data_IF_086840208397
#
_entry.id   IF_086840208397
#
_cell.length_a   1.000
_cell.length_b   1.000
_cell.length_c   1.000
_cell.angle_alpha   90.00
_cell.angle_beta   90.00
_cell.angle_gamma   90.00
#
_symmetry.space_group_name_H-M   'P 1'
#
loop_
_entity.id
_entity.type
_entity.pdbx_description
1 polymer ?
#
# COMPACT_ATOMS: atom_id res chain seq x y z
N UNK A 1 48.11 7.61 17.31
CA UNK A 1 47.91 7.36 16.12
C UNK A 1 46.48 6.79 16.27
N UNK A 2 45.23 6.67 15.48
CA UNK A 2 44.32 6.36 15.91
C UNK A 2 44.03 5.12 14.95
N UNK A 3 43.76 3.47 14.84
CA UNK A 3 43.14 2.53 14.56
C UNK A 3 42.19 3.08 13.64
N UNK A 4 42.68 2.59 12.21
CA UNK A 4 41.77 3.36 10.85
C UNK A 4 40.99 2.24 11.00
N UNK A 5 39.94 1.85 11.26
CA UNK A 5 38.43 0.82 10.53
C UNK A 5 38.24 0.98 9.16
N UNK A 6 38.74 -0.11 8.48
CA UNK A 6 38.50 -0.22 6.86
C UNK A 6 37.22 -0.83 6.96
N UNK A 7 35.76 -0.38 6.29
CA UNK A 7 34.76 -0.84 5.54
C UNK A 7 34.69 -1.41 4.53
N UNK A 8 35.28 -2.72 4.18
CA UNK A 8 35.29 -3.66 2.93
C UNK A 8 33.66 -4.00 2.73
N UNK A 9 32.61 -2.84 2.11
CA UNK A 9 31.73 -3.32 1.42
C UNK A 9 32.01 -4.19 0.05
N UNK A 10 31.65 -5.51 -0.18
CA UNK A 10 31.66 -6.23 -1.13
C UNK A 10 30.28 -6.74 -0.80
N UNK A 11 29.44 -6.72 -2.22
CA UNK A 11 28.27 -7.13 -2.11
C UNK A 11 27.55 -6.57 -3.31
N UNK A 12 28.09 -7.22 -4.63
CA UNK A 12 27.45 -6.97 -6.04
C UNK A 12 25.70 -8.41 -5.78
N UNK A 13 25.45 -7.53 -5.51
CA UNK A 13 23.88 -8.53 -5.57
C UNK A 13 23.33 -8.01 -7.52
N UNK A 14 23.37 -9.24 -7.97
CA UNK A 14 23.37 -9.52 -9.25
C UNK A 14 21.66 -9.87 -9.20
N UNK A 15 20.56 -9.39 -9.67
CA UNK A 15 19.06 -9.34 -9.59
C UNK A 15 19.09 -9.23 -10.56
N UNK A 16 19.47 -10.66 -11.55
CA UNK A 16 19.24 -11.41 -12.59
C UNK A 16 17.24 -11.65 -12.21
N UNK A 17 16.30 -10.99 -13.14
CA UNK A 17 14.82 -11.35 -13.16
C UNK A 17 14.77 -10.81 -14.59
N UNK A 18 14.87 -12.71 -15.23
CA UNK A 18 14.28 -12.09 -16.58
C UNK A 18 12.81 -11.92 -16.65
N UNK A 19 12.13 -10.83 -16.20
CA UNK A 19 11.09 -10.73 -16.80
C UNK A 19 10.25 -11.41 -17.95
N UNK A 20 10.40 -12.43 -18.83
CA UNK A 20 9.32 -12.68 -19.63
C UNK A 20 7.94 -12.08 -19.28
N UNK A 21 7.76 -10.79 -19.81
CA UNK A 21 6.29 -10.58 -19.86
C UNK A 21 6.07 -11.26 -21.05
N UNK A 22 5.24 -12.44 -21.15
CA UNK A 22 4.20 -12.98 -21.42
C UNK A 22 2.90 -11.88 -21.89
N UNK A 23 2.75 -11.58 -23.27
CA UNK A 23 2.19 -10.24 -23.51
C UNK A 23 0.64 -10.21 -23.47
N UNK A 24 0.04 -9.34 -22.69
CA UNK A 24 -1.34 -8.75 -22.68
C UNK A 24 -1.62 -8.44 -23.26
N UNK A 25 -2.36 -9.60 -24.25
CA UNK A 25 -3.57 -9.18 -25.33
C UNK A 25 -4.94 -8.70 -25.07
N UNK A 26 -4.34 -7.51 -25.27
CA UNK A 26 -5.88 -6.78 -24.93
C UNK A 26 -7.12 -7.58 -26.27
N UNK A 27 -8.09 -8.12 -25.83
CA UNK A 27 -9.40 -8.39 -26.28
C UNK A 27 -10.37 -7.34 -25.55
N UNK A 28 -10.67 -6.74 -26.18
CA UNK A 28 -11.61 -5.82 -25.74
C UNK A 28 -12.83 -5.88 -27.03
N UNK A 29 -13.88 -6.92 -26.30
CA UNK A 29 -14.80 -7.58 -26.43
C UNK A 29 -16.18 -7.33 -26.12
N UNK A 30 -17.19 -6.27 -26.32
CA UNK A 30 -18.33 -5.92 -25.62
C UNK A 30 -19.09 -6.71 -25.76
N UNK A 31 -19.87 -7.04 -24.04
CA UNK A 31 -20.91 -7.19 -23.86
C UNK A 31 -21.43 -6.71 -22.59
N UNK A 32 -22.18 -5.26 -22.58
CA UNK A 32 -23.01 -4.99 -21.44
C UNK A 32 -23.24 -5.95 -20.76
N UNK A 33 -23.13 -6.21 -19.29
CA UNK A 33 -23.98 -7.17 -18.41
C UNK A 33 -24.29 -6.44 -17.35
N UNK A 34 -26.35 -6.02 -16.74
CA UNK A 34 -26.08 -4.86 -16.16
C UNK A 34 -24.89 -5.70 -14.75
N UNK A 35 -24.58 -4.18 -13.63
CA UNK A 35 -23.49 -4.66 -12.70
C UNK A 35 -24.98 -4.80 -11.59
N UNK A 36 -24.95 -6.49 -11.51
CA UNK A 36 -25.71 -6.81 -10.17
C UNK A 36 -24.76 -6.06 -9.44
N UNK A 37 -25.23 -5.14 -8.56
CA UNK A 37 -24.61 -4.91 -7.02
C UNK A 37 -25.66 -5.38 -5.60
N UNK A 38 -25.17 -6.65 -5.77
CA UNK A 38 -25.63 -7.80 -5.00
C UNK A 38 -24.85 -7.29 -3.82
N UNK A 39 -25.48 -6.07 -2.94
CA UNK A 39 -25.13 -5.75 -1.81
C UNK A 39 -25.77 -6.63 -0.76
N UNK A 40 -25.04 -7.65 -0.25
CA UNK A 40 -25.32 -8.67 0.44
C UNK A 40 -24.05 -8.88 1.52
N UNK A 41 -23.87 -7.63 2.86
CA UNK A 41 -22.59 -7.85 3.50
C UNK A 41 -22.64 -7.85 4.71
N UNK A 42 -23.75 -8.58 5.84
CA UNK A 42 -24.07 -8.56 6.80
C UNK A 42 -22.31 -8.05 7.74
N UNK A 43 -22.70 -8.46 8.50
CA UNK A 43 -21.51 -7.56 9.77
C UNK A 43 -19.78 -8.11 10.41
N UNK A 44 -19.93 -9.34 9.15
CA UNK A 44 -18.56 -9.99 8.63
C UNK A 44 -17.57 -9.19 8.08
N UNK A 45 -17.86 -8.26 7.02
CA UNK A 45 -17.30 -7.34 6.06
C UNK A 45 -16.28 -6.62 6.56
N UNK A 46 -15.81 -6.20 7.99
CA UNK A 46 -15.33 -5.67 8.66
C UNK A 46 -13.87 -6.61 8.76
N UNK A 47 -13.17 -7.67 8.72
CA UNK A 47 -12.38 -8.54 9.32
C UNK A 47 -12.11 -8.52 7.15
N UNK A 48 -13.28 -9.19 6.30
CA UNK A 48 -12.95 -8.88 4.75
C UNK A 48 -12.28 -8.22 4.28
N UNK A 49 -12.77 -6.60 4.96
CA UNK A 49 -11.94 -5.52 4.35
C UNK A 49 -10.18 -5.78 4.46
N UNK A 50 -10.04 -5.80 5.77
CA UNK A 50 -8.55 -5.66 5.95
C UNK A 50 -7.86 -6.85 5.57
N UNK A 51 -8.11 -8.26 5.29
CA UNK A 51 -7.87 -9.07 4.79
C UNK A 51 -7.84 -9.15 3.28
N UNK A 52 -8.82 -8.16 2.59
CA UNK A 52 -8.38 -7.83 0.91
C UNK A 52 -7.07 -6.79 1.10
N UNK A 53 -7.27 -5.62 1.78
CA UNK A 53 -6.18 -4.75 1.58
C UNK A 53 -4.74 -5.62 1.54
N UNK A 54 -4.64 -5.88 2.84
CA UNK A 54 -3.21 -7.08 3.20
C UNK A 54 -3.03 -8.08 1.93
N UNK A 55 -4.01 -8.80 1.53
CA UNK A 55 -3.80 -9.37 0.41
C UNK A 55 -3.36 -8.96 -1.17
N UNK A 56 -4.08 -7.79 -1.25
CA UNK A 56 -3.60 -6.72 -2.12
C UNK A 56 -2.63 -6.53 -2.39
N UNK A 57 -1.96 -5.90 -1.13
CA UNK A 57 -0.63 -5.34 -0.55
C UNK A 57 0.92 -6.29 -0.93
N UNK A 58 0.18 -7.29 -0.11
CA UNK A 58 1.27 -8.55 -1.01
C UNK A 58 1.38 -8.90 -2.32
N UNK A 59 0.17 -8.91 -3.07
CA UNK A 59 0.38 -8.99 -4.17
C UNK A 59 0.72 -7.54 -5.15
N UNK A 60 0.86 -6.83 -4.52
CA UNK A 60 1.52 -5.91 -5.46
C UNK A 60 3.05 -5.37 -4.64
N UNK A 61 3.89 -6.22 -4.45
CA UNK A 61 5.27 -5.54 -3.71
C UNK A 61 5.24 -5.37 -2.20
N UNK A 62 4.03 -4.86 -1.58
CA UNK A 62 3.73 -4.05 -0.38
C UNK A 62 3.36 -4.94 0.72
N UNK A 63 4.12 -6.26 0.26
CA UNK A 63 4.67 -7.29 1.34
C UNK A 63 4.86 -6.65 2.78
N UNK A 64 5.41 -6.33 3.21
CA UNK A 64 5.69 -5.51 4.37
C UNK A 64 5.32 -4.39 5.02
N UNK A 65 4.23 -3.64 4.56
CA UNK A 65 3.30 -2.90 4.65
C UNK A 65 2.35 -3.61 4.83
N UNK A 66 1.82 -4.57 4.43
CA UNK A 66 0.64 -5.52 4.87
C UNK A 66 0.88 -6.30 5.68
N UNK A 67 2.22 -6.46 6.16
CA UNK A 67 2.55 -7.31 7.56
C UNK A 67 2.40 -6.75 8.52
N UNK A 68 3.01 -5.82 8.54
CA UNK A 68 2.73 -4.24 9.24
C UNK A 68 1.25 -3.98 9.52
N UNK A 69 0.19 -4.10 8.94
CA UNK A 69 -0.98 -4.24 9.04
C UNK A 69 -1.32 -5.38 9.64
N UNK A 70 -0.99 -6.71 8.98
CA UNK A 70 -1.67 -7.83 9.85
C UNK A 70 -1.43 -7.55 11.55
N UNK A 71 -0.28 -7.03 11.51
CA UNK A 71 0.24 -7.01 13.18
C UNK A 71 0.16 -5.98 14.08
N UNK A 72 -0.96 -5.08 13.32
CA UNK A 72 -0.65 -3.80 14.05
C UNK A 72 0.10 -3.10 14.33
N UNK A 73 1.19 -2.60 14.15
CA UNK A 73 2.42 -2.52 13.81
C UNK A 73 2.79 -0.95 13.15
N UNK A 74 1.78 -0.57 13.87
CA UNK A 74 1.43 1.29 13.43
C UNK A 74 2.65 1.71 13.26
N UNK A 75 4.01 1.62 14.35
CA UNK A 75 5.37 2.12 13.88
C UNK A 75 5.67 2.05 12.54
N UNK A 76 6.03 0.58 12.31
CA UNK A 76 6.27 0.33 10.71
C UNK A 76 5.31 0.88 10.01
N UNK A 77 4.10 1.04 9.49
CA UNK A 77 3.63 1.55 9.21
C UNK A 77 3.80 3.47 9.19
N UNK A 78 4.00 4.20 9.52
CA UNK A 78 4.23 5.28 10.28
C UNK A 78 5.87 5.65 9.60
N UNK A 79 6.77 4.96 9.85
CA UNK A 79 7.98 5.02 9.20
C UNK A 79 7.84 4.56 7.34
N UNK A 80 7.11 3.79 7.16
CA UNK A 80 7.05 3.21 5.70
C UNK A 80 6.28 4.99 5.36
N UNK A 81 5.58 4.96 5.43
CA UNK A 81 4.73 6.42 5.65
C UNK A 81 5.74 7.60 5.15
N UNK A 82 6.47 7.92 6.06
CA UNK A 82 7.35 9.00 6.17
C UNK A 82 8.67 8.82 4.97
N UNK A 83 9.10 7.84 4.83
CA UNK A 83 10.34 7.34 4.04
C UNK A 83 9.58 6.67 2.44
N UNK A 84 8.50 6.77 2.20
CA UNK A 84 7.89 6.01 0.61
C UNK A 84 8.39 7.39 -0.18
N UNK A 85 8.76 6.69 -1.51
CA UNK A 85 9.33 7.16 -2.64
C UNK A 85 8.47 7.67 -3.56
N UNK A 86 8.67 9.05 -4.48
CA UNK A 86 7.61 8.65 -5.33
C UNK A 86 7.18 7.68 -6.21
N UNK A 87 7.75 6.75 -6.23
CA UNK A 87 7.46 5.51 -6.99
C UNK A 87 6.28 4.30 -6.26
N UNK A 88 6.60 4.52 -4.99
CA UNK A 88 5.85 3.38 -4.02
C UNK A 88 4.56 4.57 -4.16
N UNK A 89 4.56 5.79 -4.02
CA UNK A 89 3.10 6.33 -4.10
C UNK A 89 2.56 6.27 -5.19
N UNK A 90 2.94 6.45 -6.17
CA UNK A 90 2.21 5.69 -8.10
C UNK A 90 2.22 4.60 -7.67
N UNK A 91 2.99 3.43 -7.61
CA UNK A 91 2.48 2.34 -7.29
C UNK A 91 1.47 1.97 -6.08
N UNK A 92 1.32 2.87 -5.33
CA UNK A 92 -0.24 2.49 -4.55
C UNK A 92 -1.34 3.37 -5.14
N UNK A 93 -1.25 4.36 -5.58
CA UNK A 93 -2.49 4.98 -6.35
C UNK A 93 -2.44 3.38 -7.90
N UNK A 94 -1.84 2.93 -8.32
CA UNK A 94 -2.34 2.19 -9.28
C UNK A 94 -3.16 1.39 -8.76
N UNK A 95 -1.98 0.57 -7.74
CA UNK A 95 -2.79 -1.07 -7.20
C UNK A 95 -4.29 -0.22 -6.26
N UNK A 96 -4.29 0.89 -5.79
CA UNK A 96 -5.96 1.26 -5.34
C UNK A 96 -7.07 1.43 -6.53
N UNK A 97 -6.38 1.63 -7.60
CA UNK A 97 -7.28 2.15 -9.06
C UNK A 97 -7.95 0.46 -9.44
N UNK A 98 -6.39 -0.48 -9.59
CA UNK A 98 -7.14 -1.66 -10.05
C UNK A 98 -7.64 -2.94 -8.62
N UNK A 99 -7.99 -2.23 -8.15
CA UNK A 99 -8.85 -3.09 -7.26
C UNK A 99 -9.97 -2.55 -6.49
N UNK A 100 -10.80 -1.93 -7.07
CA UNK A 100 -12.08 -0.98 -6.36
C UNK A 100 -11.79 0.31 -5.47
N UNK A 101 -10.74 0.51 -5.31
CA UNK A 101 -10.38 1.75 -4.41
C UNK A 101 -10.28 2.98 -5.17
N UNK A 102 -11.31 3.13 -5.88
CA UNK A 102 -11.04 4.33 -7.24
C UNK A 102 -10.90 5.47 -6.19
N UNK A 103 -11.80 5.56 -5.24
CA UNK A 103 -12.52 6.93 -4.40
C UNK A 103 -11.02 7.55 -3.58
N UNK A 104 -10.30 6.47 -2.96
CA UNK A 104 -9.22 6.75 -2.42
C UNK A 104 -8.06 6.67 -3.76
N UNK A 105 -7.50 6.18 -4.29
CA UNK A 105 -6.75 6.64 -5.73
C UNK A 105 -7.28 8.08 -5.89
N UNK A 106 -8.40 8.51 -6.39
CA UNK A 106 -8.39 9.33 -7.01
C UNK A 106 -8.03 10.88 -6.04
N UNK A 107 -8.56 10.71 -4.82
CA UNK A 107 -7.41 11.70 -3.34
C UNK A 107 -6.44 11.77 -3.12
N UNK A 108 -5.33 10.34 -3.42
CA UNK A 108 -4.47 10.67 -3.45
C UNK A 108 -3.50 11.43 -4.56
N UNK A 109 -4.27 10.72 -5.86
CA UNK A 109 -3.64 11.80 -6.71
C UNK A 109 -4.15 13.17 -7.12
N UNK A 110 -4.76 13.84 -5.80
CA UNK A 110 -5.20 14.77 -5.90
C UNK A 110 -4.26 15.23 -5.05
N UNK A 111 -3.17 14.87 -4.39
CA UNK A 111 -2.10 15.41 -3.64
C UNK A 111 -0.61 14.63 -3.71
N UNK A 112 0.26 15.22 -3.95
CA UNK A 112 1.75 14.71 -4.29
C UNK A 112 2.15 14.33 -3.11
N UNK A 113 3.17 13.42 -2.58
CA UNK A 113 2.89 12.51 -1.94
C UNK A 113 3.67 13.69 -0.83
N UNK A 114 4.39 14.51 -0.86
CA UNK A 114 4.94 15.48 0.22
C UNK A 114 3.62 15.93 0.95
N UNK A 115 2.67 16.47 0.37
CA UNK A 115 1.15 17.10 0.97
C UNK A 115 0.53 15.54 1.85
N UNK A 116 0.21 14.00 1.24
CA UNK A 116 0.37 13.10 1.79
C UNK A 116 0.94 13.07 3.40
N UNK A 117 1.91 12.58 3.41
CA UNK A 117 3.02 12.69 4.35
C UNK A 117 2.26 13.76 5.41
N UNK A 118 2.90 14.88 4.83
CA UNK A 118 2.22 15.90 5.88
C UNK A 118 0.91 16.30 6.64
N UNK A 119 -0.31 15.38 5.86
CA UNK A 119 -1.31 14.88 6.03
C UNK A 119 -1.51 14.02 7.36
N UNK A 120 -0.78 12.66 7.21
CA UNK A 120 -0.43 12.16 7.92
C UNK A 120 0.15 12.25 9.12
N UNK A 121 1.03 13.01 9.26
CA UNK A 121 1.38 13.40 10.39
C UNK A 121 1.02 14.43 11.33
N UNK A 122 -0.04 15.07 10.67
CA UNK A 122 -0.98 16.09 10.88
C UNK A 122 -2.29 15.50 11.46
N UNK A 123 -2.16 14.34 11.02
CA UNK A 123 -3.32 13.38 11.86
C UNK A 123 -2.69 12.59 13.12
N UNK A 124 -1.53 12.97 13.33
CA UNK A 124 -0.55 12.16 14.91
C UNK A 124 -0.17 11.50 14.26
N UNK A 125 -0.12 10.61 13.17
CA UNK A 125 0.63 9.36 12.53
C UNK A 125 0.46 7.98 13.35
N UNK A 126 1.76 7.52 13.73
CA UNK A 126 1.38 6.54 14.40
C UNK A 126 0.84 6.37 16.35
N UNK A 127 1.03 7.45 16.40
CA UNK A 127 0.73 7.81 18.00
C UNK A 127 -0.64 7.76 18.04
N UNK A 128 -1.25 8.12 17.01
CA UNK A 128 -2.83 8.68 16.97
C UNK A 128 -3.61 7.59 16.37
N UNK A 129 -3.36 6.51 15.69
CA UNK A 129 -3.47 5.00 15.33
C UNK A 129 -3.50 4.12 16.80
N UNK A 130 -2.42 4.32 17.37
CA UNK A 130 -1.87 3.09 18.89
C UNK A 130 -3.15 3.93 19.42
N UNK A 131 -4.12 5.30 19.78
CA UNK A 131 -4.48 5.78 20.59
C UNK A 131 -6.11 5.46 20.24
N UNK A 132 -6.60 4.43 19.26
CA UNK A 132 -7.44 4.14 18.67
C UNK A 132 -8.54 5.05 17.78
N UNK A 133 -7.66 5.85 16.93
CA UNK A 133 -8.05 7.33 16.34
C UNK A 133 -8.53 6.44 14.94
N UNK A 134 -8.57 5.15 14.59
CA UNK A 134 -9.43 4.67 13.31
C UNK A 134 -10.60 3.69 13.86
N UNK A 135 -10.96 3.91 14.73
CA UNK A 135 -12.55 3.61 15.07
C UNK A 135 -12.94 4.58 16.54
N UNK A 136 -13.52 6.35 16.48
CA UNK A 136 -14.33 6.93 16.67
C UNK A 136 -15.83 6.01 16.81
N UNK A 137 -15.73 5.68 18.35
CA UNK A 137 -16.64 5.22 18.46
C UNK A 137 -18.00 5.89 18.17
N UNK A 138 -18.89 5.20 17.39
CA UNK A 138 -20.59 5.38 16.77
C UNK A 138 -21.65 4.29 17.23
#
# INVERSE_FOLDING_TARGET
MKKGLMFVAAGVVALGVITTSAGYANSINEIQKPIAITTTQSIDAKENIVDRMTNMMKQNGFGNMAEAMEKRDYKAMDDFMNNMTDEDYNDMIEMMKGNGYEGMARMMESMDKDAMIQMHNSMGGAQHMMNGGMMGQY
#
